data_IF_823945086822
#
_entry.id   IF_823945086822
#
_cell.length_a   1.000
_cell.length_b   1.000
_cell.length_c   1.000
_cell.angle_alpha   90.00
_cell.angle_beta   90.00
_cell.angle_gamma   90.00
#
_symmetry.space_group_name_H-M   'P 1'
#
loop_
_entity.id
_entity.type
_entity.pdbx_description
1 polymer ?
#
# COMPACT_ATOMS: atom_id res chain seq x y z
N UNK A 1 -17.83 26.07 -3.76
CA UNK A 1 -17.44 24.90 -3.36
C UNK A 1 -16.84 25.45 -1.87
N UNK A 2 -16.62 24.61 -0.40
CA UNK A 2 -16.62 24.45 0.62
C UNK A 2 -14.98 24.04 0.74
N UNK A 3 -14.07 24.54 1.10
CA UNK A 3 -12.41 24.19 1.66
C UNK A 3 -12.82 22.58 2.37
N UNK A 4 -13.94 22.35 3.01
CA UNK A 4 -14.07 21.34 3.34
C UNK A 4 -14.50 20.14 2.52
N UNK A 5 -15.52 20.08 1.54
CA UNK A 5 -15.91 19.76 0.57
C UNK A 5 -14.61 19.15 -0.48
N UNK A 6 -13.85 19.99 -0.65
CA UNK A 6 -12.23 19.38 -1.16
C UNK A 6 -11.44 19.20 -0.20
N UNK A 7 -11.53 19.01 0.66
CA UNK A 7 -10.33 18.12 1.11
C UNK A 7 -11.07 16.91 1.63
N UNK A 8 -12.26 16.72 1.81
CA UNK A 8 -13.10 15.63 2.01
C UNK A 8 -12.71 14.41 0.52
N UNK A 9 -13.09 15.13 -0.56
CA UNK A 9 -12.04 14.86 -1.89
C UNK A 9 -11.03 14.06 -2.28
N UNK A 10 -10.01 15.03 -1.42
CA UNK A 10 -9.01 14.83 -1.47
C UNK A 10 -8.42 13.77 -0.89
N UNK A 11 -9.49 13.77 0.84
CA UNK A 11 -9.15 11.90 1.68
C UNK A 11 -9.70 10.67 0.73
N UNK A 12 -10.71 11.06 -0.20
CA UNK A 12 -11.31 9.79 -0.93
C UNK A 12 -9.94 9.49 -2.30
N UNK A 13 -9.41 10.60 -3.07
CA UNK A 13 -8.51 10.37 -3.36
C UNK A 13 -7.49 9.83 -3.26
N UNK A 14 -6.81 9.87 -1.77
CA UNK A 14 -5.36 9.22 -1.74
C UNK A 14 -6.04 8.13 -1.21
N UNK A 15 -7.21 7.85 -0.86
CA UNK A 15 -7.31 6.36 -0.01
C UNK A 15 -7.82 6.14 -1.22
N UNK A 16 -8.05 5.63 -2.28
CA UNK A 16 -7.99 5.46 -3.90
C UNK A 16 -6.61 4.75 -4.36
N UNK A 17 -5.48 6.00 -3.93
CA UNK A 17 -4.31 6.11 -4.67
C UNK A 17 -3.44 4.94 -3.71
N UNK A 18 -3.61 4.86 -2.42
CA UNK A 18 -3.08 3.88 -1.75
C UNK A 18 -3.71 2.27 -1.87
N UNK A 19 -4.93 2.30 -1.98
CA UNK A 19 -5.57 0.91 -2.21
C UNK A 19 -4.96 0.74 -3.52
N UNK A 20 -4.98 0.95 -4.49
CA UNK A 20 -4.28 0.91 -5.54
C UNK A 20 -2.31 0.55 -5.31
N UNK A 21 -1.74 1.28 -4.70
CA UNK A 21 -0.63 1.02 -4.18
C UNK A 21 -0.42 -0.23 -3.12
N UNK A 22 -1.64 -0.73 -2.80
CA UNK A 22 -1.71 -1.81 -1.93
C UNK A 22 -1.55 -2.93 -3.21
N UNK A 23 -1.99 -3.13 -3.94
CA UNK A 23 -2.80 -4.01 -5.06
C UNK A 23 -1.66 -4.17 -6.04
N UNK A 24 -0.78 -3.59 -6.43
CA UNK A 24 0.62 -3.40 -7.02
C UNK A 24 1.54 -4.27 -5.96
N UNK A 25 1.59 -3.26 -4.57
CA UNK A 25 2.42 -4.70 -3.77
C UNK A 25 1.99 -6.04 -3.32
N UNK A 26 0.51 -6.12 -3.83
CA UNK A 26 0.46 -7.71 -3.50
C UNK A 26 1.15 -8.17 -5.09
N UNK A 27 0.28 -7.91 -6.01
CA UNK A 27 1.42 -8.50 -7.28
C UNK A 27 2.36 -8.72 -7.52
N UNK A 28 3.41 -7.75 -7.69
CA UNK A 28 4.76 -7.79 -6.84
C UNK A 28 5.19 -8.50 -6.20
N UNK A 29 4.70 -9.44 -4.83
CA UNK A 29 5.28 -10.09 -4.12
C UNK A 29 4.16 -11.38 -4.46
N UNK A 30 3.40 -11.63 -5.61
CA UNK A 30 2.80 -12.93 -6.44
C UNK A 30 4.01 -12.97 -7.27
N UNK A 31 4.62 -12.03 -8.06
CA UNK A 31 5.20 -12.38 -8.96
C UNK A 31 6.92 -13.08 -8.03
N UNK A 32 7.07 -12.04 -6.96
CA UNK A 32 8.91 -12.51 -6.92
C UNK A 32 8.37 -14.47 -5.84
N UNK A 33 7.30 -14.54 -5.37
CA UNK A 33 7.20 -15.97 -4.91
C UNK A 33 7.00 -16.59 -6.22
N UNK A 34 6.00 -16.93 -7.63
CA UNK A 34 6.69 -17.49 -8.74
C UNK A 34 7.82 -17.62 -9.09
N UNK A 35 8.91 -16.22 -9.18
CA UNK A 35 9.99 -16.35 -9.24
C UNK A 35 10.56 -17.45 -8.69
N UNK A 36 10.70 -17.65 -7.02
CA UNK A 36 11.53 -18.27 -6.27
C UNK A 36 10.67 -19.44 -6.35
N UNK A 37 9.57 -19.87 -6.70
CA UNK A 37 9.41 -21.61 -6.95
C UNK A 37 9.86 -22.17 -8.53
N UNK A 38 10.09 -21.27 -9.44
CA UNK A 38 10.78 -21.86 -10.66
C UNK A 38 12.17 -22.12 -10.05
N UNK A 39 12.74 -21.20 -9.65
CA UNK A 39 14.48 -20.80 -9.11
C UNK A 39 14.38 -22.52 -8.44
N UNK A 40 13.50 -23.11 -7.24
CA UNK A 40 13.52 -24.32 -6.50
C UNK A 40 13.45 -25.64 -6.91
N UNK A 41 12.72 -25.26 -8.07
CA UNK A 41 12.56 -26.36 -9.31
C UNK A 41 13.80 -26.79 -10.31
N UNK A 42 14.62 -25.54 -10.32
CA UNK A 42 15.68 -25.77 -11.57
C UNK A 42 17.03 -25.99 -10.15
N UNK A 43 17.09 -25.60 -9.75
CA UNK A 43 17.67 -26.36 -8.34
C UNK A 43 17.31 -27.39 -8.09
N UNK A 44 16.39 -27.97 -7.73
CA UNK A 44 15.92 -29.48 -7.37
C UNK A 44 16.21 -30.56 -8.70
N UNK A 45 15.75 -29.82 -9.45
CA UNK A 45 15.84 -30.67 -10.91
C UNK A 45 17.51 -30.77 -11.04
N UNK A 46 18.26 -29.82 -11.08
CA UNK A 46 20.07 -30.07 -11.01
C UNK A 46 20.63 -31.05 -10.46
N UNK A 47 20.07 -31.19 -9.10
CA UNK A 47 20.24 -31.99 -7.74
C UNK A 47 19.71 -33.54 -8.10
N UNK A 48 18.88 -33.59 -8.37
CA UNK A 48 18.23 -34.68 -9.34
C UNK A 48 19.24 -35.68 -9.91
N UNK A 49 19.09 -34.74 -11.20
CA UNK A 49 20.08 -35.00 -12.22
C UNK A 49 21.54 -35.35 -12.14
N UNK A 50 22.15 -34.71 -11.28
CA UNK A 50 23.25 -34.98 -11.03
C UNK A 50 23.48 -36.04 -10.04
N UNK A 51 22.55 -36.56 -9.14
CA UNK A 51 22.47 -37.63 -8.38
C UNK A 51 22.27 -38.84 -9.04
N UNK A 52 21.69 -38.96 -9.97
CA UNK A 52 21.09 -40.27 -10.94
C UNK A 52 22.34 -40.37 -11.83
N UNK A 53 23.38 -39.33 -12.33
CA UNK A 53 24.67 -39.06 -13.30
C UNK A 53 25.50 -39.63 -12.32
N UNK A 54 25.64 -39.68 -11.02
CA UNK A 54 26.62 -40.75 -10.03
C UNK A 54 26.51 -42.02 -10.22
N UNK A 55 25.17 -42.55 -10.45
CA UNK A 55 25.37 -43.89 -10.50
C UNK A 55 25.32 -44.63 -11.66
N UNK A 56 24.77 -43.67 -12.47
CA UNK A 56 25.24 -44.16 -14.29
C UNK A 56 26.12 -44.25 -14.77
N UNK A 57 27.41 -43.07 -14.43
CA UNK A 57 28.59 -42.78 -15.08
C UNK A 57 29.80 -43.44 -15.43
N UNK A 58 29.36 -44.74 -14.80
CA UNK A 58 30.26 -45.77 -14.73
C UNK A 58 29.96 -46.38 -16.08
N UNK A 59 29.17 -46.76 -16.46
CA UNK A 59 28.59 -47.57 -17.52
C UNK A 59 27.97 -46.46 -19.02
N UNK A 60 29.01 -45.81 -19.05
CA UNK A 60 27.71 -44.61 -20.17
C UNK A 60 29.37 -44.30 -21.30
N UNK A 61 28.69 -44.44 -22.41
CA UNK A 61 29.44 -43.94 -23.64
C UNK A 61 30.48 -42.62 -23.47
N UNK A 62 31.57 -42.05 -23.80
CA UNK A 62 31.84 -40.35 -23.73
C UNK A 62 31.30 -39.99 -24.67
N UNK A 63 30.53 -39.99 -25.64
CA UNK A 63 29.30 -39.28 -26.26
C UNK A 63 28.23 -39.07 -25.11
N UNK A 64 27.52 -39.67 -24.48
CA UNK A 64 26.79 -39.32 -24.00
C UNK A 64 27.04 -38.87 -22.44
N UNK A 65 28.34 -39.01 -22.11
CA UNK A 65 28.98 -38.09 -21.15
C UNK A 65 29.02 -36.59 -21.69
N UNK A 66 29.63 -36.13 -23.13
CA UNK A 66 29.83 -34.70 -23.59
C UNK A 66 28.37 -34.52 -23.38
N UNK A 67 27.39 -35.22 -24.37
CA UNK A 67 25.98 -34.47 -23.44
C UNK A 67 25.49 -34.00 -22.37
N UNK A 68 25.78 -34.75 -21.80
CA UNK A 68 25.44 -34.91 -19.98
C UNK A 68 26.24 -33.07 -19.67
N UNK A 69 27.23 -33.29 -19.81
CA UNK A 69 27.89 -31.84 -19.16
C UNK A 69 27.70 -30.34 -20.01
N UNK A 70 27.04 -31.01 -21.57
CA UNK A 70 26.82 -29.84 -22.03
C UNK A 70 25.51 -29.50 -22.00
N UNK A 71 24.46 -30.24 -21.27
CA UNK A 71 23.05 -30.11 -20.91
C UNK A 71 23.53 -29.42 -19.49
N UNK A 72 23.95 -29.94 -18.66
CA UNK A 72 24.65 -29.65 -16.96
C UNK A 72 25.09 -27.59 -17.07
N UNK A 73 26.04 -27.10 -18.02
CA UNK A 73 26.59 -26.17 -18.49
C UNK A 73 25.03 -25.48 -18.61
N UNK A 74 24.29 -25.78 -19.67
CA UNK A 74 22.88 -25.06 -19.78
C UNK A 74 22.39 -24.98 -18.61
N UNK A 75 21.83 -25.68 -17.75
CA UNK A 75 21.31 -25.62 -16.80
C UNK A 75 21.74 -24.67 -15.38
N UNK A 76 23.23 -24.71 -15.11
CA UNK A 76 23.94 -24.56 -14.72
C UNK A 76 23.50 -22.67 -15.53
N UNK A 77 23.26 -22.53 -16.07
CA UNK A 77 23.45 -20.91 -16.72
C UNK A 77 21.72 -20.45 -16.70
N UNK A 78 20.70 -21.09 -16.96
CA UNK A 78 19.23 -20.94 -16.90
C UNK A 78 19.58 -20.90 -15.73
N UNK A 79 19.59 -21.57 -14.37
CA UNK A 79 19.60 -21.28 -12.85
C UNK A 79 20.58 -19.47 -12.61
N UNK A 80 21.65 -19.60 -13.63
CA UNK A 80 21.70 -18.10 -13.30
C UNK A 80 21.14 -16.96 -13.63
N UNK A 81 20.40 -17.57 -14.66
CA UNK A 81 19.46 -16.00 -15.69
C UNK A 81 18.38 -16.25 -13.93
N UNK A 82 17.58 -17.26 -13.81
CA UNK A 82 16.39 -17.45 -12.87
C UNK A 82 17.01 -16.57 -11.44
N UNK A 83 18.05 -16.80 -10.81
CA UNK A 83 18.41 -15.84 -10.24
C UNK A 83 18.47 -14.50 -10.15
N UNK A 84 19.11 -13.89 -11.38
CA UNK A 84 18.64 -12.87 -11.57
C UNK A 84 17.54 -12.08 -11.73
N UNK A 85 16.39 -12.77 -12.44
CA UNK A 85 15.16 -12.42 -12.42
C UNK A 85 14.69 -12.66 -10.39
N UNK A 86 14.86 -13.34 -10.16
CA UNK A 86 14.46 -13.11 -8.53
C UNK A 86 14.79 -12.16 -7.97
N UNK A 87 16.13 -11.50 -8.18
CA UNK A 87 16.67 -10.21 -7.81
C UNK A 87 16.22 -9.32 -7.69
N UNK A 88 15.76 -8.86 -9.12
CA UNK A 88 15.00 -8.12 -10.08
C UNK A 88 13.89 -7.72 -9.22
N UNK A 89 12.53 -9.31 -9.31
CA UNK A 89 11.38 -8.96 -8.49
C UNK A 89 11.57 -8.67 -6.91
N UNK A 90 12.79 -8.66 -6.06
CA UNK A 90 12.98 -8.35 -4.86
C UNK A 90 13.16 -7.11 -5.15
N UNK A 91 13.77 -6.62 -6.11
CA UNK A 91 14.10 -5.02 -6.28
C UNK A 91 12.90 -4.33 -6.35
N UNK A 92 11.96 -4.95 -7.22
CA UNK A 92 10.26 -4.43 -7.73
C UNK A 92 9.20 -4.24 -6.20
N UNK A 93 9.59 -5.84 -5.81
CA UNK A 93 8.79 -5.58 -4.29
C UNK A 93 8.92 -4.10 -2.93
N UNK A 94 10.26 -4.02 -3.27
CA UNK A 94 11.00 -3.18 -1.96
C UNK A 94 10.26 -1.96 -2.66
N UNK A 95 10.16 -1.34 -4.02
CA UNK A 95 9.74 -0.14 -5.36
C UNK A 95 8.24 -0.33 -4.50
N UNK A 96 7.73 -1.23 -4.88
CA UNK A 96 6.01 -0.84 -4.40
C UNK A 96 5.86 -0.79 -3.20
N UNK A 97 6.88 -1.47 -2.25
CA UNK A 97 6.23 -1.30 -0.56
C UNK A 97 6.83 0.43 -0.46
N UNK A 98 7.96 1.12 -0.85
CA UNK A 98 8.15 2.22 -0.81
C UNK A 98 6.55 3.59 -0.92
N UNK A 99 6.25 3.35 -2.54
CA UNK A 99 5.22 3.44 -2.99
C UNK A 99 3.96 3.26 -2.04
N UNK A 100 3.92 2.17 -1.52
CA UNK A 100 2.99 2.22 -0.39
C UNK A 100 2.76 2.10 0.11
N UNK A 101 3.82 3.09 1.36
CA UNK A 101 4.56 3.58 3.14
C UNK A 101 4.47 5.33 1.79
N UNK A 102 4.47 5.83 1.12
CA UNK A 102 4.30 7.43 0.85
C UNK A 102 2.60 7.53 0.43
N UNK A 103 1.97 6.67 0.14
CA UNK A 103 0.98 6.96 -0.47
C UNK A 103 -0.16 6.57 0.90
N UNK A 104 0.45 5.94 1.99
CA UNK A 104 -0.18 5.68 3.35
C UNK A 104 -0.32 7.20 3.84
N UNK A 105 1.26 7.52 4.10
CA UNK A 105 1.53 8.70 4.84
C UNK A 105 1.09 10.03 4.26
N UNK A 106 0.32 10.50 3.04
CA UNK A 106 0.08 10.70 2.41
C UNK A 106 -1.59 11.25 2.61
N UNK A 107 -2.06 9.63 2.81
CA UNK A 107 -3.50 9.68 3.12
C UNK A 107 -3.86 10.11 4.52
N UNK A 108 -3.23 9.59 5.64
CA UNK A 108 -3.05 9.89 7.07
C UNK A 108 -2.89 11.73 7.25
N UNK A 109 -1.70 12.15 6.39
CA UNK A 109 -1.83 14.08 6.26
C UNK A 109 -2.35 14.68 6.31
N UNK A 110 -3.87 14.11 4.56
CA UNK A 110 -4.58 14.43 4.73
C UNK A 110 -6.04 14.45 5.55
N UNK A 111 -6.11 13.20 6.01
CA UNK A 111 -7.12 12.54 7.33
C UNK A 111 -7.23 13.85 8.23
N UNK A 112 -5.91 13.66 9.14
CA UNK A 112 -5.50 14.73 10.22
C UNK A 112 -5.47 16.21 9.89
N UNK A 113 -5.27 17.07 8.35
CA UNK A 113 -5.75 17.94 7.67
C UNK A 113 -7.39 18.17 8.27
N UNK A 114 -8.25 17.62 7.26
CA UNK A 114 -9.38 17.21 6.99
C UNK A 114 -10.27 17.36 8.72
N UNK A 115 -9.59 16.32 9.82
CA UNK A 115 -10.21 16.15 11.13
C UNK A 115 -10.16 17.79 11.73
N UNK A 116 -9.03 18.45 11.51
CA UNK A 116 -8.63 19.56 12.01
C UNK A 116 -9.25 20.44 11.37
N UNK A 117 -9.84 20.73 10.21
CA UNK A 117 -10.61 21.78 9.59
C UNK A 117 -11.63 21.89 10.06
N UNK A 118 -12.37 20.19 10.12
CA UNK A 118 -13.85 20.03 10.24
C UNK A 118 -14.11 20.54 12.27
N UNK A 119 -13.08 20.50 12.92
CA UNK A 119 -13.26 20.70 14.31
C UNK A 119 -13.01 22.08 14.02
N UNK A 120 -12.26 22.85 13.61
CA UNK A 120 -12.38 24.94 13.41
C UNK A 120 -13.48 24.91 13.34
N UNK A 121 -14.06 24.34 12.12
CA UNK A 121 -15.55 25.06 11.52
C UNK A 121 -16.46 24.43 12.49
N UNK A 122 -16.58 23.51 13.10
CA UNK A 122 -17.61 23.01 14.28
C UNK A 122 -17.39 24.39 15.44
N UNK A 123 -16.15 24.67 15.61
CA UNK A 123 -16.24 25.49 16.57
C UNK A 123 -16.80 27.32 16.15
N UNK A 124 -16.54 27.79 15.01
CA UNK A 124 -16.54 28.60 14.60
C UNK A 124 -18.49 28.67 14.49
N UNK A 125 -18.81 27.89 13.78
CA UNK A 125 -20.70 26.97 14.38
C UNK A 125 -21.29 27.35 15.46
N UNK A 126 -20.69 26.91 16.65
CA UNK A 126 -20.77 26.50 17.95
C UNK A 126 -20.83 28.25 18.69
N UNK A 127 -19.92 28.79 18.26
CA UNK A 127 -19.83 30.29 18.91
C UNK A 127 -20.71 31.34 18.08
N UNK A 128 -21.42 30.58 16.88
CA UNK A 128 -22.32 31.54 16.04
C UNK A 128 -23.67 30.90 16.94
N UNK A 129 -23.74 30.14 16.86
CA UNK A 129 -25.29 30.08 17.22
C UNK A 129 -25.43 30.29 18.98
N UNK A 130 -24.78 30.09 20.08
CA UNK A 130 -24.44 30.27 21.36
C UNK A 130 -24.36 32.35 21.02
N UNK A 131 -23.79 32.72 20.42
CA UNK A 131 -23.89 34.28 20.46
C UNK A 131 -25.25 34.78 20.07
N UNK A 132 -26.08 33.76 19.22
CA UNK A 132 -27.53 34.42 18.79
C UNK A 132 -28.82 33.69 19.86
N UNK A 133 -28.33 32.71 20.42
CA UNK A 133 -29.12 32.15 21.55
C UNK A 133 -29.12 33.06 22.61
N UNK A 134 -27.59 33.60 23.01
CA UNK A 134 -27.94 34.96 23.80
C UNK A 134 -28.72 35.89 23.34
N UNK A 135 -28.26 36.50 22.46
CA UNK A 135 -29.38 37.76 22.07
C UNK A 135 -30.60 37.62 22.16
N UNK A 136 -31.21 36.24 21.75
CA UNK A 136 -32.60 36.17 22.05
C UNK A 136 -32.49 35.93 23.48
N UNK A 137 -31.87 35.23 24.28
CA UNK A 137 -32.20 35.55 25.56
C UNK A 137 -32.51 36.94 26.21
N UNK A 138 -31.40 37.57 25.78
CA UNK A 138 -31.12 38.89 25.87
C UNK A 138 -32.30 39.95 25.47
N UNK A 139 -32.81 39.72 24.74
CA UNK A 139 -34.02 40.18 23.85
C UNK A 139 -35.38 40.01 24.88
N UNK A 140 -35.64 38.27 25.03
CA UNK A 140 -36.93 38.34 25.78
C UNK A 140 -36.96 38.86 26.65
N UNK A 141 -35.56 38.52 27.85
CA UNK A 141 -35.23 39.13 28.81
C UNK A 141 -35.73 40.90 29.49
N UNK A 142 -35.82 41.04 28.69
CA UNK A 142 -35.31 42.93 28.21
C UNK A 142 -37.40 42.99 27.65
N UNK A 143 -37.89 41.83 27.29
CA UNK A 143 -39.49 42.50 26.76
C UNK A 143 -39.83 42.07 28.30
N UNK A 144 -40.10 41.10 28.78
CA UNK A 144 -40.24 40.29 30.22
C UNK A 144 -39.99 41.06 31.60
N UNK A 145 -38.76 42.00 31.80
CA UNK A 145 -38.18 43.46 32.30
C UNK A 145 -39.15 44.58 32.05
N UNK A 146 -39.32 45.15 30.91
CA UNK A 146 -40.36 46.31 30.23
C UNK A 146 -41.29 46.14 31.10
N UNK A 147 -42.33 44.98 30.06
CA UNK A 147 -43.75 44.69 30.57
C UNK A 147 -43.91 44.59 32.37
N UNK A 148 -42.87 44.22 33.42
CA UNK A 148 -43.20 44.17 35.12
C UNK A 148 -43.19 45.69 35.15
N UNK A 149 -42.63 46.70 34.69
CA UNK A 149 -42.41 47.87 34.66
C UNK A 149 -43.95 48.90 34.03
N UNK A 150 -44.27 48.38 33.30
CA UNK A 150 -45.45 49.08 32.54
C UNK A 150 -46.75 48.96 33.32
N UNK A 151 -47.01 47.88 34.39
CA UNK A 151 -48.05 47.86 34.75
C UNK A 151 -48.27 48.15 36.18
N UNK A 152 -48.46 49.43 36.77
CA UNK A 152 -48.78 50.03 37.66
C UNK A 152 -49.58 51.33 37.29
#
# INVERSE_FOLDING_TARGET
>A
MSNLSALQTAVSLATSERDAAAQRLAQARQGWLATQVQLDQLETYAQETMTRWQVQSARVTPEIMAHHYQFMERLTHAIGLQKSAVTQQVNQVALMADRMRVAETRRESLVQLHAKREAEQRRLTDRREQKVSDEQAALQYRRLAGGVMGGL
#
